data_IF_814968101825
#
_entry.id   IF_814968101825
#
_cell.length_a   1.000
_cell.length_b   1.000
_cell.length_c   1.000
_cell.angle_alpha   90.00
_cell.angle_beta   90.00
_cell.angle_gamma   90.00
#
_symmetry.space_group_name_H-M   'P 1'
#
loop_
_entity.id
_entity.type
_entity.pdbx_description
1 polymer ?
#
# COMPACT_ATOMS: atom_id res chain seq x y z
N UNK A 1 13.49 0.35 -6.38
CA UNK A 1 13.54 0.95 -5.28
C UNK A 1 12.06 1.70 -5.86
N UNK A 2 11.10 1.60 -4.78
CA UNK A 2 10.27 3.00 -5.31
C UNK A 2 10.54 4.58 -4.25
N UNK A 3 9.83 5.34 -4.95
CA UNK A 3 9.76 6.03 -4.20
C UNK A 3 7.90 6.30 -3.28
N UNK A 4 8.37 6.65 -1.89
CA UNK A 4 6.92 6.47 -1.09
C UNK A 4 6.79 7.80 -0.54
N UNK A 5 5.82 8.54 -0.08
CA UNK A 5 5.54 9.40 -0.10
C UNK A 5 4.32 9.32 0.81
N UNK A 6 4.54 10.11 2.43
CA UNK A 6 3.00 10.53 2.96
C UNK A 6 2.63 11.79 2.32
N UNK A 7 1.19 11.34 1.78
CA UNK A 7 0.72 12.71 1.53
C UNK A 7 -0.52 13.01 2.16
N UNK A 8 -0.91 14.87 2.44
CA UNK A 8 -2.26 15.28 3.33
C UNK A 8 -1.34 16.25 4.52
N UNK A 9 -1.83 16.29 5.40
CA UNK A 9 -1.31 17.23 6.31
C UNK A 9 -1.23 16.00 7.55
N UNK A 10 -0.26 16.61 8.35
CA UNK A 10 0.24 15.85 9.41
C UNK A 10 -1.11 15.07 10.38
N UNK A 11 -2.26 15.63 10.80
CA UNK A 11 -3.19 15.34 11.42
C UNK A 11 -4.81 14.76 10.78
N UNK A 12 -4.26 14.59 9.51
CA UNK A 12 -5.24 13.99 8.49
C UNK A 12 -4.97 12.60 8.57
N UNK A 13 -5.47 11.12 8.63
CA UNK A 13 -5.35 9.95 7.91
C UNK A 13 -4.14 9.70 7.12
N UNK A 14 -3.30 8.70 7.06
CA UNK A 14 -1.75 8.89 6.74
C UNK A 14 -2.67 8.04 5.24
N UNK A 15 -1.87 9.00 4.46
CA UNK A 15 -2.24 8.65 2.66
C UNK A 15 -0.83 8.25 1.81
N UNK A 16 -0.73 7.18 2.05
CA UNK A 16 0.62 6.91 1.44
C UNK A 16 0.87 6.60 0.15
N UNK A 17 1.45 7.19 -1.00
CA UNK A 17 1.80 7.04 -2.34
C UNK A 17 2.91 6.17 -2.68
N UNK A 18 3.08 5.36 -3.30
CA UNK A 18 4.18 4.72 -3.89
C UNK A 18 4.36 4.63 -5.23
N UNK A 19 5.56 5.01 -5.71
CA UNK A 19 5.83 5.30 -7.41
C UNK A 19 6.75 3.96 -7.48
N UNK A 20 6.93 3.82 -8.94
CA UNK A 20 8.27 2.99 -9.43
C UNK A 20 8.18 1.59 -8.89
N UNK A 21 8.86 0.94 -8.13
CA UNK A 21 8.98 -0.43 -7.95
C UNK A 21 9.24 -0.50 -6.73
N UNK A 22 8.17 -1.41 -6.08
CA UNK A 22 8.41 -1.84 -4.86
C UNK A 22 8.96 -3.14 -4.67
N UNK A 23 9.85 -3.03 -3.76
CA UNK A 23 10.59 -4.14 -3.66
C UNK A 23 10.78 -4.11 -2.05
N UNK A 24 11.75 -5.39 -2.04
CA UNK A 24 12.64 -5.46 -0.51
C UNK A 24 13.13 -4.15 0.35
N UNK A 25 13.66 -3.49 -0.69
CA UNK A 25 14.50 -2.62 0.00
C UNK A 25 13.64 -1.56 0.44
N UNK A 26 12.16 -1.41 0.35
CA UNK A 26 11.34 -0.57 0.76
C UNK A 26 10.52 -0.56 2.21
N UNK A 27 11.31 -1.43 2.46
CA UNK A 27 10.37 -1.99 3.95
C UNK A 27 10.66 -0.76 5.31
N UNK A 28 12.11 -0.34 5.18
CA UNK A 28 12.27 0.33 6.69
C UNK A 28 11.25 1.64 6.17
N UNK A 29 11.52 2.35 4.47
CA UNK A 29 10.64 3.82 4.55
C UNK A 29 9.27 3.50 4.57
N UNK A 30 8.65 2.02 4.29
CA UNK A 30 6.97 1.96 4.24
C UNK A 30 7.17 1.80 6.12
N UNK A 31 7.47 0.90 6.74
CA UNK A 31 7.62 1.20 8.48
C UNK A 31 7.50 2.28 9.36
N UNK A 32 8.56 2.88 8.33
CA UNK A 32 8.75 4.69 9.29
C UNK A 32 7.74 5.23 8.36
N UNK A 33 7.10 5.62 7.48
CA UNK A 33 5.86 6.19 7.26
C UNK A 33 4.51 5.33 7.98
N UNK A 34 4.16 4.74 8.09
CA UNK A 34 3.43 3.96 8.84
C UNK A 34 3.32 3.89 10.44
N UNK A 35 4.34 4.47 11.08
CA UNK A 35 4.44 4.12 12.05
C UNK A 35 3.82 5.17 12.82
N UNK A 36 2.60 5.74 12.84
CA UNK A 36 2.14 6.66 13.39
C UNK A 36 0.77 6.70 14.21
N UNK A 37 1.01 6.26 15.38
CA UNK A 37 0.29 5.90 16.58
C UNK A 37 -1.10 6.02 17.17
N UNK A 38 -1.36 7.60 16.50
CA UNK A 38 -2.47 8.05 16.84
C UNK A 38 -3.00 7.69 15.32
N UNK A 39 -3.21 7.17 14.63
CA UNK A 39 -4.17 6.43 13.62
C UNK A 39 -4.47 5.13 12.96
N UNK A 40 -5.65 4.63 13.17
CA UNK A 40 -5.98 3.50 13.33
C UNK A 40 -5.90 2.49 11.69
N UNK A 41 -6.10 3.93 10.55
CA UNK A 41 -6.25 3.19 9.51
C UNK A 41 -5.05 4.41 8.38
N UNK A 42 -4.51 2.98 7.77
CA UNK A 42 -3.32 3.89 6.61
C UNK A 42 -3.61 3.20 5.25
N UNK A 43 -4.18 4.06 4.52
CA UNK A 43 -3.49 3.98 3.42
C UNK A 43 -2.58 3.68 2.78
N UNK A 44 -2.72 2.65 1.97
CA UNK A 44 -1.49 2.58 0.83
C UNK A 44 -1.55 2.73 -0.60
N UNK A 45 -1.90 3.69 -1.34
CA UNK A 45 -1.87 4.05 -2.67
C UNK A 45 -0.91 2.85 -3.95
N UNK A 46 -1.31 2.52 -4.76
CA UNK A 46 -0.56 1.75 -5.44
C UNK A 46 -0.87 1.84 -7.06
N UNK A 47 -1.86 2.67 -7.19
CA UNK A 47 -1.94 3.16 -8.11
C UNK A 47 -1.36 3.43 -9.62
N UNK A 48 0.27 4.05 -8.95
CA UNK A 48 0.89 4.68 -9.65
C UNK A 48 2.40 3.86 -9.70
N UNK A 49 2.25 2.96 -9.07
CA UNK A 49 3.85 2.15 -9.31
C UNK A 49 3.98 1.51 -10.52
N UNK A 50 5.03 1.27 -10.68
CA UNK A 50 5.91 0.55 -12.01
C UNK A 50 5.73 -0.82 -11.89
N UNK A 51 5.66 -1.50 -10.87
CA UNK A 51 6.07 -2.64 -10.60
C UNK A 51 5.85 -3.48 -8.83
N UNK A 52 4.75 -4.00 -8.24
CA UNK A 52 5.00 -4.76 -7.40
C UNK A 52 5.93 -5.97 -7.56
N UNK A 53 7.19 -6.12 -6.80
CA UNK A 53 7.57 -7.78 -6.72
C UNK A 53 7.13 -8.49 -5.92
N UNK A 54 7.40 -9.69 -6.31
CA UNK A 54 6.25 -11.02 -4.92
C UNK A 54 7.77 -10.36 -3.61
N UNK A 55 8.69 -10.32 -3.73
CA UNK A 55 9.62 -9.56 -2.41
C UNK A 55 8.84 -8.23 -1.70
N UNK A 56 8.58 -7.54 -2.62
CA UNK A 56 7.60 -6.31 -2.55
C UNK A 56 6.14 -6.55 -1.70
N UNK A 57 5.23 -7.79 -2.24
CA UNK A 57 4.15 -8.01 -1.29
C UNK A 57 4.46 -8.86 -0.31
N UNK A 58 5.26 -9.17 0.15
CA UNK A 58 6.00 -9.99 1.55
C UNK A 58 6.15 -9.07 2.24
N UNK A 59 6.71 -7.32 2.04
CA UNK A 59 7.03 -6.09 2.97
C UNK A 59 5.63 -5.54 3.16
N UNK A 60 4.51 -5.23 2.18
CA UNK A 60 3.18 -4.75 2.56
C UNK A 60 2.72 -5.88 3.68
N UNK A 61 2.81 -7.09 3.14
CA UNK A 61 2.37 -7.96 4.48
C UNK A 61 2.90 -7.91 6.15
N UNK A 62 4.25 -8.03 5.96
CA UNK A 62 4.77 -7.97 7.04
C UNK A 62 4.65 -6.20 7.45
N UNK A 63 4.60 -5.27 6.88
CA UNK A 63 4.07 -3.73 7.31
C UNK A 63 2.90 -3.89 8.07
N UNK A 64 1.68 -4.57 7.28
CA UNK A 64 0.43 -4.52 7.64
C UNK A 64 0.21 -5.18 8.99
N UNK A 65 0.89 -6.73 9.46
CA UNK A 65 0.87 -7.30 10.71
C UNK A 65 1.66 -6.65 11.72
N UNK A 66 2.96 -5.88 11.30
CA UNK A 66 3.31 -4.60 12.73
C UNK A 66 1.95 -3.76 12.70
N UNK A 67 1.54 -3.18 12.03
CA UNK A 67 0.60 -2.12 11.69
C UNK A 67 -0.55 -3.03 13.06
N UNK A 68 -1.19 -4.32 12.79
CA UNK A 68 -2.17 -4.77 13.03
C UNK A 68 -1.31 -5.17 14.86
N UNK A 69 -0.55 -5.23 15.00
CA UNK A 69 0.06 -5.67 16.64
C UNK A 69 -0.23 -4.16 16.95
N UNK A 70 -0.27 -2.87 16.66
CA UNK A 70 -0.48 -1.62 17.05
C UNK A 70 -1.92 -1.22 17.24
N UNK A 71 -2.68 -1.90 16.73
CA UNK A 71 -4.54 -1.60 16.60
C UNK A 71 -4.55 -0.83 15.21
N UNK A 72 -3.38 -0.79 14.24
CA UNK A 72 -3.84 -0.15 13.03
C UNK A 72 -4.21 -1.29 11.95
N UNK A 73 -4.91 -0.35 11.06
CA UNK A 73 -5.25 -1.28 9.78
C UNK A 73 -4.93 -0.70 8.62
N UNK A 74 -4.46 -1.59 7.41
CA UNK A 74 -3.78 -1.21 6.48
C UNK A 74 -4.73 -1.10 5.01
N UNK A 75 -5.18 -0.43 4.66
CA UNK A 75 -5.95 0.02 3.03
C UNK A 75 -5.40 0.02 2.04
N UNK A 76 -5.24 -0.71 1.53
CA UNK A 76 -4.83 -0.94 -0.31
C UNK A 76 -5.34 -0.50 -1.39
N UNK A 77 -5.12 0.67 -1.76
CA UNK A 77 -5.51 0.74 -3.26
C UNK A 77 -5.29 0.16 -4.35
N UNK A 78 -5.26 -0.30 -5.05
CA UNK A 78 -4.80 -0.71 -6.85
C UNK A 78 -5.93 -0.85 -7.73
N UNK A 79 -5.22 -0.80 -9.34
CA UNK A 79 -6.27 -1.35 -10.04
C UNK A 79 -5.62 -2.90 -10.42
N UNK A 80 -6.80 -3.57 -10.09
CA UNK A 80 -6.76 -4.78 -10.70
C UNK A 80 -6.72 -5.61 -11.86
N UNK A 81 -6.85 -4.66 -12.97
CA UNK A 81 -6.09 -5.40 -14.45
C UNK A 81 -5.12 -4.88 -14.77
N UNK A 82 -4.57 -3.84 -13.92
CA UNK A 82 -2.73 -3.68 -14.18
C UNK A 82 -1.64 -4.68 -14.15
N UNK A 83 -0.51 -4.79 -15.23
CA UNK A 83 0.64 -5.72 -14.86
C UNK A 83 1.39 -5.37 -13.58
N UNK A 84 1.20 -4.43 -13.68
CA UNK A 84 2.41 -3.81 -12.55
C UNK A 84 1.46 -4.24 -10.92
N UNK A 85 0.78 -4.52 -11.05
CA UNK A 85 -0.08 -5.03 -9.30
C UNK A 85 -0.81 -6.11 -9.72
N UNK A 86 -0.25 -7.33 -10.73
CA UNK A 86 -0.96 -8.56 -11.03
C UNK A 86 -0.53 -9.45 -9.65
N UNK A 87 1.36 -8.87 -9.45
CA UNK A 87 1.60 -9.57 -7.94
C UNK A 87 0.90 -10.23 -6.73
N UNK A 88 0.04 -8.90 -6.64
CA UNK A 88 -0.77 -8.57 -5.23
C UNK A 88 -2.01 -10.27 -5.59
N UNK A 89 -2.30 -10.85 -6.50
CA UNK A 89 -3.10 -11.68 -6.79
C UNK A 89 -2.46 -12.77 -7.08
N UNK A 90 -1.07 -12.90 -7.69
CA UNK A 90 -0.44 -14.45 -7.71
C UNK A 90 0.57 -14.72 -6.25
N UNK A 91 0.57 -13.56 -5.87
CA UNK A 91 1.10 -14.15 -4.38
C UNK A 91 0.42 -14.29 -3.15
N UNK A 92 -1.26 -14.38 -3.74
CA UNK A 92 -2.16 -14.25 -2.75
C UNK A 92 -2.17 -12.94 -1.71
N UNK A 93 -1.63 -11.94 -1.77
CA UNK A 93 -1.51 -11.20 -0.48
C UNK A 93 -3.29 -10.38 -1.15
N UNK A 94 -3.92 -10.38 -2.02
CA UNK A 94 -5.15 -10.08 -1.59
C UNK A 94 -6.65 -10.44 -1.47
N UNK A 95 -5.73 -11.88 -1.01
CA UNK A 95 -6.79 -12.57 0.12
C UNK A 95 -6.15 -12.57 1.56
N UNK A 96 -5.41 -11.78 2.22
CA UNK A 96 -4.97 -11.21 3.04
C UNK A 96 -6.14 -10.86 4.24
N UNK A 97 -6.56 -11.64 4.93
CA UNK A 97 -7.73 -10.87 5.85
C UNK A 97 -7.20 -9.52 6.80
N UNK A 98 -5.72 -9.68 6.55
CA UNK A 98 -5.61 -8.68 7.64
C UNK A 98 -5.53 -7.03 7.03
N UNK A 99 -5.37 -7.18 5.68
CA UNK A 99 -5.36 -6.18 4.88
C UNK A 99 -7.13 -5.78 4.40
N UNK A 100 -7.11 -4.13 4.05
CA UNK A 100 -8.54 -4.00 2.76
C UNK A 100 -8.03 -3.71 1.85
N UNK A 101 -8.45 -4.44 0.90
CA UNK A 101 -7.87 -3.93 -0.82
C UNK A 101 -8.93 -3.41 -1.29
N UNK A 102 -9.19 -1.94 -1.69
CA UNK A 102 -10.08 -1.35 -2.69
C UNK A 102 -9.42 -1.18 -4.35
N UNK A 103 -10.18 -1.85 -4.29
CA UNK A 103 -10.18 -1.55 -6.02
C UNK A 103 -10.53 -0.25 -6.80
N UNK A 104 -9.36 0.52 -7.43
CA UNK A 104 -9.68 1.74 -7.80
C UNK A 104 -9.88 1.38 -9.91
N UNK A 105 -11.15 2.36 -9.74
CA UNK A 105 -10.74 2.46 -11.54
C UNK A 105 -10.36 3.52 -12.25
N UNK A 106 -9.95 3.39 -13.58
CA UNK A 106 -9.15 4.43 -14.03
C UNK A 106 -10.30 5.22 -14.33
N UNK A 107 -11.77 4.87 -14.47
CA UNK A 107 -12.51 5.79 -15.39
C UNK A 107 -12.50 6.74 -14.14
N UNK A 108 -12.61 6.81 -13.06
CA UNK A 108 -12.94 7.49 -11.92
C UNK A 108 -11.91 8.50 -12.03
N UNK A 109 -10.73 8.72 -12.54
CA UNK A 109 -9.95 9.67 -12.56
C UNK A 109 -10.18 10.46 -13.66
N UNK A 110 -11.31 10.35 -14.82
CA UNK A 110 -11.13 10.89 -16.40
C UNK A 110 -12.28 11.65 -16.11
N UNK A 111 -13.47 11.14 -15.52
CA UNK A 111 -14.66 11.62 -15.62
C UNK A 111 -15.19 13.26 -14.68
N UNK A 112 -13.85 13.71 -14.45
CA UNK A 112 -13.70 15.04 -14.02
C UNK A 112 -14.35 16.21 -15.21
#
# INVERSE_FOLDING_TARGET
>A
MAVIERIGRPEARPYVVAWGRLTEQDEPRLLGLVAAPSHRDVTLDLCEVEEVTDEGCFVIKHVAEQMGRQGQTMVVLYQPDREATRSLERTGLVNEGRIVFVASSPSRRISL
#
